data_IF_323874891029
#
_entry.id   IF_323874891029
#
_cell.length_a   1.000
_cell.length_b   1.000
_cell.length_c   1.000
_cell.angle_alpha   90.00
_cell.angle_beta   90.00
_cell.angle_gamma   90.00
#
_symmetry.space_group_name_H-M   'P 1'
#
loop_
_entity.id
_entity.type
_entity.pdbx_description
1 polymer ?
#
# COMPACT_ATOMS: atom_id res chain seq x y z
N UNK A 1 11.64 34.31 -13.83
CA UNK A 1 10.75 33.07 -14.39
C UNK A 1 11.26 31.82 -14.01
N UNK A 2 11.82 30.93 -13.92
CA UNK A 2 10.83 30.01 -13.27
C UNK A 2 10.99 29.84 -11.85
N UNK A 3 10.80 29.91 -10.23
CA UNK A 3 11.12 29.40 -9.11
C UNK A 3 10.97 27.74 -8.85
N UNK A 4 12.21 26.85 -9.14
CA UNK A 4 11.72 25.45 -8.90
C UNK A 4 11.46 25.47 -7.50
N UNK A 5 9.87 24.67 -7.21
CA UNK A 5 9.39 24.47 -6.10
C UNK A 5 10.47 23.29 -6.03
N UNK A 6 11.21 23.15 -5.48
CA UNK A 6 11.62 22.05 -4.88
C UNK A 6 11.09 21.92 -3.62
N UNK A 7 9.38 21.36 -3.99
CA UNK A 7 9.06 20.91 -2.29
C UNK A 7 10.18 19.85 -1.75
N UNK A 8 11.27 20.10 -0.82
CA UNK A 8 11.82 18.79 -0.68
C UNK A 8 10.89 19.26 1.51
N UNK A 9 10.16 18.75 0.89
CA UNK A 9 9.85 18.50 2.57
C UNK A 9 10.49 17.22 3.04
N UNK A 10 11.84 17.61 4.07
CA UNK A 10 12.50 17.13 4.54
C UNK A 10 11.60 15.91 6.10
N UNK A 11 11.04 15.42 5.92
CA UNK A 11 10.61 14.50 6.85
C UNK A 11 9.58 13.57 6.60
N UNK A 12 9.34 12.45 7.06
CA UNK A 12 8.28 11.80 7.12
C UNK A 12 7.01 12.22 7.39
N UNK A 13 6.24 11.53 6.70
CA UNK A 13 4.69 12.41 6.80
C UNK A 13 4.02 11.00 7.53
N UNK A 14 2.45 10.96 7.75
CA UNK A 14 1.66 10.44 7.82
C UNK A 14 1.01 9.89 6.87
N UNK A 15 0.54 8.52 5.73
CA UNK A 15 0.02 8.17 4.87
C UNK A 15 -1.23 7.26 5.06
N UNK A 16 -2.27 7.60 5.14
CA UNK A 16 -3.66 6.44 5.15
C UNK A 16 -3.42 6.35 3.55
N UNK A 17 -3.20 5.09 3.62
CA UNK A 17 -3.57 3.98 2.16
C UNK A 17 -4.80 3.40 2.57
N UNK A 18 -5.72 3.34 1.58
CA UNK A 18 -7.20 1.93 1.64
C UNK A 18 -6.70 1.51 0.26
N UNK A 19 -7.72 0.13 0.72
CA UNK A 19 -7.18 -0.83 -0.69
C UNK A 19 -7.63 -2.49 0.00
N UNK A 20 -7.34 -2.96 -1.15
CA UNK A 20 -8.09 -4.81 -0.72
C UNK A 20 -7.08 -5.39 -1.88
N UNK A 21 -6.97 -6.78 -1.82
CA UNK A 21 -6.71 -7.24 -2.30
C UNK A 21 -7.84 -8.34 -3.47
N UNK A 22 -7.20 -8.23 -4.88
CA UNK A 22 -8.86 -8.61 -5.69
C UNK A 22 -9.10 -10.19 -5.19
N UNK A 23 -10.37 -9.74 -4.60
CA UNK A 23 -11.43 -10.79 -4.59
C UNK A 23 -11.85 -10.84 -2.88
N UNK A 24 -11.10 -10.41 -2.16
CA UNK A 24 -11.44 -9.30 -0.64
C UNK A 24 -12.74 -8.74 -0.77
N UNK A 25 -13.69 -8.92 -0.01
CA UNK A 25 -15.05 -8.15 0.01
C UNK A 25 -15.02 -7.18 1.28
N UNK A 26 -13.70 -6.81 1.59
CA UNK A 26 -13.50 -5.61 2.66
C UNK A 26 -12.21 -4.95 2.33
N UNK A 27 -12.66 -3.49 2.17
CA UNK A 27 -11.36 -2.30 2.57
C UNK A 27 -10.51 -2.99 3.03
N UNK A 28 -9.19 -2.95 3.52
CA UNK A 28 -8.02 -2.24 4.73
C UNK A 28 -7.86 -0.76 4.35
N UNK A 29 -7.26 0.01 5.64
CA UNK A 29 -6.75 0.95 5.77
C UNK A 29 -5.69 0.78 6.91
N UNK A 30 -4.50 1.12 5.95
CA UNK A 30 -3.13 1.30 6.98
C UNK A 30 -2.56 2.74 6.91
N UNK A 31 -1.76 2.50 7.92
CA UNK A 31 -1.07 4.47 8.32
C UNK A 31 0.10 3.95 8.55
N UNK A 32 0.87 5.21 7.24
CA UNK A 32 2.26 4.83 7.46
C UNK A 32 3.28 5.84 7.60
N UNK A 33 4.00 6.31 8.62
CA UNK A 33 5.40 6.64 8.50
C UNK A 33 6.53 7.09 7.60
N UNK A 34 6.41 7.72 6.53
CA UNK A 34 7.11 7.24 5.15
C UNK A 34 7.46 8.75 4.59
N UNK A 35 8.40 9.00 4.17
CA UNK A 35 8.92 10.11 3.43
C UNK A 35 7.96 10.49 1.92
N UNK A 36 7.45 9.86 1.84
CA UNK A 36 6.47 10.02 -0.12
C UNK A 36 5.70 9.28 -0.14
N UNK A 37 4.93 9.26 -0.92
CA UNK A 37 3.54 8.46 -1.54
C UNK A 37 3.99 7.15 -1.60
N UNK A 38 5.19 6.59 -2.59
CA UNK A 38 5.49 5.95 -3.12
C UNK A 38 6.03 5.01 -2.50
N UNK A 39 6.65 5.43 -1.32
CA UNK A 39 6.74 4.55 -0.41
C UNK A 39 5.46 3.89 0.79
N UNK A 40 4.64 5.14 1.12
CA UNK A 40 3.52 4.13 1.49
C UNK A 40 2.59 3.12 0.65
N UNK A 41 2.58 3.59 -0.77
CA UNK A 41 2.16 2.55 -1.59
C UNK A 41 2.66 1.37 -1.36
N UNK A 42 4.10 1.08 -1.47
CA UNK A 42 4.74 0.19 -1.82
C UNK A 42 4.63 -0.96 -0.53
N UNK A 43 4.52 0.09 1.04
CA UNK A 43 4.61 -0.40 2.26
C UNK A 43 3.17 -1.25 2.35
N UNK A 44 2.34 -0.57 2.07
CA UNK A 44 0.67 -1.18 1.62
C UNK A 44 0.51 -2.32 1.38
N UNK A 45 1.47 -2.17 -0.48
CA UNK A 45 0.93 -3.76 -0.89
C UNK A 45 1.83 -4.32 -0.54
N UNK A 46 2.90 -4.87 0.27
CA UNK A 46 3.69 -5.32 1.10
C UNK A 46 3.09 -5.92 2.09
N UNK A 47 2.58 -5.10 2.75
CA UNK A 47 1.52 -5.70 4.36
C UNK A 47 0.68 -6.41 3.77
N UNK A 48 -0.33 -6.18 2.80
CA UNK A 48 -1.87 -7.03 2.41
C UNK A 48 -1.32 -8.04 1.69
N UNK A 49 -0.33 -7.99 1.39
CA UNK A 49 0.41 -9.09 0.53
C UNK A 49 0.58 -10.49 1.26
N UNK A 50 1.51 -10.05 2.45
CA UNK A 50 2.52 -10.55 3.39
C UNK A 50 1.10 -11.24 4.15
N UNK A 51 0.00 -10.46 5.02
CA UNK A 51 -1.41 -10.65 5.29
C UNK A 51 -1.96 -11.95 4.91
N UNK A 52 -2.00 -11.86 3.78
CA UNK A 52 -2.89 -12.54 2.44
C UNK A 52 -2.16 -13.92 2.78
N UNK A 53 -0.88 -14.09 2.48
CA UNK A 53 0.00 -15.76 2.44
C UNK A 53 0.17 -15.91 3.90
N UNK A 54 -0.08 -15.31 4.66
CA UNK A 54 -0.55 -15.67 6.41
C UNK A 54 -1.85 -16.51 6.25
N UNK A 55 -2.39 -15.71 6.29
CA UNK A 55 -4.06 -16.29 6.47
C UNK A 55 -4.70 -17.26 5.81
N UNK A 56 -4.14 -17.68 4.71
CA UNK A 56 -4.16 -18.72 3.95
C UNK A 56 -2.89 -20.02 4.23
N UNK A 57 -2.25 -19.42 4.94
CA UNK A 57 -0.95 -20.58 5.12
C UNK A 57 -0.11 -20.78 3.64
N UNK A 58 -0.35 -19.87 2.51
CA UNK A 58 0.65 -20.28 1.65
C UNK A 58 1.81 -20.52 1.78
N UNK A 59 2.48 -21.83 1.32
CA UNK A 59 3.74 -22.05 0.62
C UNK A 59 4.00 -21.18 -0.09
N UNK A 60 5.47 -20.51 -0.30
CA UNK A 60 6.60 -19.60 -1.11
C UNK A 60 6.48 -19.47 -2.62
N UNK A 61 6.08 -21.04 -2.62
CA UNK A 61 5.67 -21.59 -4.46
C UNK A 61 4.04 -21.04 -4.84
N UNK A 62 3.00 -21.27 -3.91
CA UNK A 62 1.53 -21.21 -3.82
C UNK A 62 1.55 -19.16 -4.09
N UNK A 63 2.52 -18.63 -2.99
CA UNK A 63 2.38 -17.54 -2.84
C UNK A 63 2.80 -16.86 -4.82
N UNK A 64 3.81 -17.03 -4.96
CA UNK A 64 4.57 -17.16 -6.23
C UNK A 64 3.85 -17.18 -7.06
N UNK A 65 2.58 -18.23 -7.38
CA UNK A 65 1.55 -18.59 -8.39
C UNK A 65 0.49 -17.66 -8.26
N UNK A 66 -0.10 -17.41 -7.07
CA UNK A 66 -0.97 -16.70 -6.60
C UNK A 66 -0.60 -15.08 -6.88
N UNK A 67 0.19 -14.21 -6.85
CA UNK A 67 1.06 -12.79 -7.14
C UNK A 67 0.86 -13.14 -8.43
N UNK A 68 1.33 -13.56 -9.24
CA UNK A 68 1.85 -13.59 -10.63
C UNK A 68 -0.24 -14.21 -11.30
N UNK A 69 -0.94 -14.81 -10.77
CA UNK A 69 -2.05 -14.82 -11.40
C UNK A 69 -2.86 -13.68 -11.64
N UNK A 70 -2.97 -12.88 -10.03
CA UNK A 70 -2.83 -11.47 -9.97
C UNK A 70 -2.86 -10.26 -11.19
N UNK A 71 -1.33 -10.32 -11.16
CA UNK A 71 -1.11 -9.60 -12.20
C UNK A 71 -1.11 -9.79 -13.69
N UNK A 72 -1.62 -11.26 -13.72
CA UNK A 72 -2.23 -11.48 -15.46
C UNK A 72 -3.60 -11.44 -15.43
N UNK A 73 -4.20 -11.02 -14.55
CA UNK A 73 -5.79 -10.78 -14.47
C UNK A 73 -5.87 -9.13 -14.39
N UNK A 74 -5.30 -8.50 -13.29
CA UNK A 74 -5.51 -7.44 -13.27
C UNK A 74 -4.53 -6.14 -12.96
N UNK A 75 -3.41 -6.76 -13.52
CA UNK A 75 -2.20 -5.69 -13.97
C UNK A 75 -1.63 -4.91 -12.67
N UNK A 76 -1.93 -5.61 -11.35
CA UNK A 76 -2.21 -5.12 -9.92
C UNK A 76 -2.51 -6.74 -9.05
N UNK A 77 -1.68 -6.51 -8.01
CA UNK A 77 -1.66 -7.20 -6.82
C UNK A 77 -2.44 -6.78 -5.78
N UNK A 78 -2.51 -5.54 -5.41
CA UNK A 78 -3.33 -4.80 -4.70
C UNK A 78 -4.43 -3.76 -5.13
N UNK A 79 -5.15 -3.68 -5.01
CA UNK A 79 -6.28 -2.52 -5.64
C UNK A 79 -6.11 -1.03 -4.51
N UNK A 80 -5.67 0.13 -5.07
CA UNK A 80 -5.67 0.99 -3.85
C UNK A 80 -7.06 1.89 -4.67
N UNK A 81 -7.75 2.26 -3.37
CA UNK A 81 -8.82 2.96 -3.34
C UNK A 81 -8.45 4.76 -3.30
N UNK A 82 -7.52 4.73 -2.24
CA UNK A 82 -7.19 5.86 -1.13
C UNK A 82 -6.16 5.73 -0.92
N UNK A 83 -5.29 7.26 -1.21
CA UNK A 83 -3.88 7.83 -0.11
C UNK A 83 -4.21 8.83 0.07
N UNK A 84 -3.98 9.21 2.01
CA UNK A 84 -4.24 10.44 2.20
C UNK A 84 -2.84 10.79 3.02
N UNK A 85 -2.41 12.05 3.30
CA UNK A 85 -1.79 12.36 3.68
C UNK A 85 -1.55 13.22 5.07
N UNK A 86 -1.14 13.34 5.96
CA UNK A 86 -1.36 14.41 7.12
C UNK A 86 0.09 14.46 7.33
N UNK A 87 0.67 15.80 7.91
CA UNK A 87 1.99 16.40 8.77
C UNK A 87 1.55 15.88 9.71
N UNK A 88 0.59 16.31 10.83
CA UNK A 88 0.52 15.10 11.95
C UNK A 88 -0.14 13.64 12.05
N UNK A 89 0.03 13.46 13.11
CA UNK A 89 -0.05 11.87 13.21
C UNK A 89 -1.66 11.39 12.73
N UNK A 90 -2.00 10.35 12.58
CA UNK A 90 -3.19 9.42 12.50
C UNK A 90 -3.08 8.91 13.26
N UNK A 91 -4.50 8.79 14.00
CA UNK A 91 -4.14 7.37 14.24
C UNK A 91 -5.75 6.45 14.09
N UNK A 92 -6.04 5.26 14.28
CA UNK A 92 -6.83 4.32 13.58
C UNK A 92 -8.46 4.81 14.06
N UNK A 93 -9.47 5.18 13.87
CA UNK A 93 -10.70 5.76 14.76
C UNK A 93 -11.00 4.80 15.80
#
# INVERSE_FOLDING_TARGET
>A
MNTSHSEQGTGNRYWAVTGRIPGDEEDSILIFHVPDRKAAISAFEQEMWDAEVQRHRMSEQQAALARKALLLQHDQVVFINSVCVSDTPIEEA
#
